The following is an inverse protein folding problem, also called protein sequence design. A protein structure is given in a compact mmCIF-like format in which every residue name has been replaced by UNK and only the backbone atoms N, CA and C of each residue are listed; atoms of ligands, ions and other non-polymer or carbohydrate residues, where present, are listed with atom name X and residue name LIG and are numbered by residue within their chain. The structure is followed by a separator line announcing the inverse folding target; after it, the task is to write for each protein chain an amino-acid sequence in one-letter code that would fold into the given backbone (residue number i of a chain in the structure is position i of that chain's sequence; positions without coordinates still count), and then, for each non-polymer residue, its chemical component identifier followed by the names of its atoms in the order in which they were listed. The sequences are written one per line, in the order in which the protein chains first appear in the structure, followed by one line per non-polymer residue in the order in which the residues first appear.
data_IF_866128657516
#
_entry.id   IF_866128657516
#
_cell.length_a   1.000
_cell.length_b   1.000
_cell.length_c   1.000
_cell.angle_alpha   90.00
_cell.angle_beta   90.00
_cell.angle_gamma   90.00
#
_symmetry.space_group_name_H-M   'P 1'
#
loop_
_entity.id
_entity.type
_entity.pdbx_description
1 polymer ?
#
# COMPACT_ATOMS: atom_id res chain seq x y z
N UNK A 1 -15.86 10.06 -3.56
CA UNK A 1 -14.75 10.18 -2.77
C UNK A 1 -16.09 10.15 -1.37
N UNK A 2 -16.11 8.70 -1.08
CA UNK A 2 -17.33 8.56 -0.16
C UNK A 2 -17.00 7.46 0.39
N UNK A 3 -15.74 7.08 2.37
CA UNK A 3 -16.44 7.17 3.17
C UNK A 3 -15.63 7.38 4.29
N UNK A 4 -15.53 8.46 4.93
CA UNK A 4 -15.18 9.28 6.19
C UNK A 4 -14.61 8.31 7.08
N UNK A 5 -13.66 7.64 7.18
CA UNK A 5 -12.69 6.66 7.79
C UNK A 5 -11.86 7.58 8.22
N UNK A 6 -11.19 7.24 9.59
CA UNK A 6 -10.31 8.07 10.22
C UNK A 6 -8.77 7.68 9.42
N UNK A 7 -9.05 6.78 8.49
CA UNK A 7 -7.58 5.87 8.18
C UNK A 7 -7.53 5.91 6.37
N UNK A 8 -9.38 6.56 5.78
CA UNK A 8 -9.04 7.27 4.33
C UNK A 8 -8.60 8.68 4.68
N UNK A 9 -9.14 9.71 5.57
CA UNK A 9 -8.03 10.98 6.08
C UNK A 9 -6.60 10.15 6.19
N UNK A 10 -6.41 9.70 6.90
CA UNK A 10 -4.75 9.86 7.06
C UNK A 10 -4.42 9.65 5.44
N UNK A 11 -4.67 8.18 5.18
CA UNK A 11 -4.33 8.00 3.61
C UNK A 11 -4.02 9.60 2.60
N UNK A 12 -5.31 9.94 2.39
CA UNK A 12 -5.61 11.33 1.74
C UNK A 12 -4.12 12.32 2.22
N UNK A 13 -3.69 12.45 3.44
CA UNK A 13 -2.76 13.42 3.79
C UNK A 13 -1.43 12.84 3.71
N UNK A 14 -0.73 11.82 3.71
CA UNK A 14 0.11 10.86 2.93
C UNK A 14 0.38 10.31 2.22
N UNK A 15 -0.86 10.74 1.04
CA UNK A 15 -0.22 10.36 -0.19
C UNK A 15 -1.16 11.29 -1.21
N UNK A 16 -0.34 11.58 -2.41
CA UNK A 16 -1.63 12.21 -3.33
C UNK A 16 -1.77 11.63 -4.62
N UNK A 17 -2.72 11.48 -4.67
CA UNK A 17 -3.48 10.29 -5.88
C UNK A 17 -3.49 11.47 -7.06
N UNK A 18 -3.18 10.94 -8.05
CA UNK A 18 -3.75 11.57 -9.38
C UNK A 18 -5.50 11.28 -9.61
N UNK A 19 -5.65 12.33 -10.06
CA UNK A 19 -7.56 11.63 -10.79
C UNK A 19 -7.13 11.05 -12.59
N UNK A 20 -6.06 10.86 -12.80
CA UNK A 20 -5.95 10.16 -14.11
C UNK A 20 -6.34 8.91 -13.80
N UNK A 21 -7.22 7.87 -14.78
CA UNK A 21 -7.23 6.71 -14.94
C UNK A 21 -6.28 5.95 -14.72
N UNK A 22 -6.26 5.00 -14.16
CA UNK A 22 -5.38 3.94 -14.39
C UNK A 22 -5.53 3.08 -15.38
N UNK A 23 -4.43 2.61 -15.99
CA UNK A 23 -4.53 1.91 -17.03
C UNK A 23 -4.46 0.42 -17.42
N UNK A 24 -5.32 -0.13 -18.01
CA UNK A 24 -5.55 -1.46 -17.85
C UNK A 24 -4.10 -2.56 -18.10
N UNK A 25 -3.63 -2.66 -18.52
CA UNK A 25 -1.89 -2.79 -18.26
C UNK A 25 -1.37 -2.33 -16.87
N UNK A 26 -1.36 -1.61 -16.39
CA UNK A 26 -0.60 -1.06 -15.25
C UNK A 26 -1.55 -1.41 -13.97
N UNK A 27 -2.90 -1.58 -14.15
CA UNK A 27 -4.01 -2.07 -13.15
C UNK A 27 -3.47 -3.93 -13.02
N UNK A 28 -3.46 -4.60 -14.16
CA UNK A 28 -3.03 -6.20 -14.17
C UNK A 28 -1.68 -6.33 -13.93
N UNK A 29 -0.32 -5.33 -14.15
CA UNK A 29 0.71 -5.72 -13.56
C UNK A 29 0.88 -5.25 -11.92
N UNK A 30 -0.16 -4.26 -11.43
CA UNK A 30 -0.41 -4.04 -10.01
C UNK A 30 -0.95 -4.72 -9.38
N UNK A 31 -2.09 -5.59 -9.86
CA UNK A 31 -2.62 -6.58 -9.50
C UNK A 31 -2.07 -8.07 -9.42
N UNK A 32 -1.12 -8.03 -10.32
CA UNK A 32 -0.10 -9.38 -9.82
C UNK A 32 0.93 -8.92 -9.10
N UNK A 33 1.88 -8.05 -9.23
CA UNK A 33 2.47 -7.46 -7.89
C UNK A 33 2.08 -7.59 -6.69
N UNK A 34 0.75 -7.27 -6.25
CA UNK A 34 0.35 -6.92 -5.41
C UNK A 34 -0.15 -8.64 -4.32
N UNK A 35 -0.70 -9.57 -5.27
CA UNK A 35 -1.15 -10.27 -5.11
C UNK A 35 0.43 -11.46 -4.59
N UNK A 36 1.48 -11.16 -5.41
CA UNK A 36 2.77 -11.64 -4.70
C UNK A 36 4.00 -10.81 -3.38
N UNK A 37 2.71 -9.84 -2.73
CA UNK A 37 3.14 -9.48 -1.39
C UNK A 37 4.58 -8.32 -1.92
N UNK A 38 4.22 -8.13 -2.89
CA UNK A 38 5.36 -6.83 -3.44
C UNK A 38 4.93 -5.68 -3.72
N UNK A 39 5.74 -4.48 -3.03
CA UNK A 39 5.35 -3.48 -3.10
C UNK A 39 4.93 -2.70 -4.38
N UNK A 40 4.22 -2.40 -4.91
CA UNK A 40 3.38 -1.90 -6.10
C UNK A 40 3.97 -0.84 -6.32
N UNK A 41 4.37 -0.38 -7.91
CA UNK A 41 5.28 0.95 -8.14
C UNK A 41 4.18 2.22 -8.11
N UNK A 42 4.18 3.15 -7.54
CA UNK A 42 3.29 4.24 -7.50
C UNK A 42 3.15 4.92 -8.79
N UNK A 43 3.63 4.50 -9.45
CA UNK A 43 3.86 5.07 -10.79
C UNK A 43 2.46 4.82 -11.29
N UNK A 44 2.40 3.14 -11.82
CA UNK A 44 1.14 2.56 -11.98
C UNK A 44 -0.03 2.87 -11.59
N UNK A 45 -0.24 2.98 -10.66
CA UNK A 45 -1.44 3.57 -10.06
C UNK A 45 -1.34 4.93 -9.90
N UNK A 46 -0.48 5.88 -10.42
CA UNK A 46 -0.89 7.27 -10.47
C UNK A 46 -0.77 7.87 -8.97
N UNK A 47 0.38 7.55 -8.12
CA UNK A 47 0.16 8.23 -7.10
C UNK A 47 1.28 8.37 -5.99
N UNK A 48 1.65 9.32 -5.37
CA UNK A 48 2.79 9.91 -4.84
C UNK A 48 2.73 10.16 -3.47
N UNK A 49 4.19 9.62 -2.87
CA UNK A 49 4.13 9.79 -1.87
C UNK A 49 4.26 11.44 -1.03
N UNK A 50 3.56 11.95 0.02
CA UNK A 50 3.79 13.09 0.61
C UNK A 50 4.90 12.66 1.84
N UNK A 51 6.31 12.89 1.16
CA UNK A 51 7.00 12.84 3.10
C UNK A 51 6.85 13.85 3.64
N UNK A 52 7.19 15.07 3.79
CA UNK A 52 7.01 15.72 4.44
C UNK A 52 5.53 15.91 5.83
N UNK A 53 4.38 15.55 4.84
CA UNK A 53 3.17 15.41 5.93
C UNK A 53 3.12 14.33 6.10
N UNK A 54 3.67 12.93 5.77
CA UNK A 54 3.78 11.45 6.43
C UNK A 54 5.02 11.87 7.77
N UNK A 55 6.09 12.69 8.12
CA UNK A 55 6.89 12.66 8.64
C UNK A 55 6.03 13.28 9.67
N UNK A 56 5.70 14.86 9.58
CA UNK A 56 4.91 15.40 10.85
C UNK A 56 3.56 14.55 11.27
N UNK A 57 3.09 13.31 10.55
CA UNK A 57 2.03 13.01 11.09
C UNK A 57 2.64 11.61 12.42
N UNK A 58 3.73 11.09 11.77
CA UNK A 58 4.48 10.10 12.23
C UNK A 58 5.10 10.58 13.72
N UNK A 59 5.76 11.70 13.47
CA UNK A 59 6.57 12.72 14.22
C UNK A 59 5.61 13.03 15.62
N UNK A 60 4.23 13.50 15.68
CA UNK A 60 3.19 13.93 16.31
C UNK A 60 2.82 12.72 16.77
N UNK A 61 2.65 11.72 16.27
CA UNK A 61 2.09 10.21 17.07
C UNK A 61 3.25 9.44 18.08
N UNK A 62 4.77 9.94 17.61
CA UNK A 62 5.89 9.06 17.85
C UNK A 62 5.78 10.13 19.11
N UNK A 63 5.72 11.46 19.24
CA UNK A 63 6.41 12.55 20.42
C UNK A 63 5.52 11.86 21.00
N UNK A 64 3.79 11.77 21.05
CA UNK A 64 2.81 11.13 22.33
C UNK A 64 3.40 10.02 22.91
N UNK A 65 3.70 9.05 21.93
CA UNK A 65 4.38 7.93 22.61
C UNK A 65 5.17 7.49 23.23
N UNK A 66 6.44 8.66 22.96
CA UNK A 66 7.82 8.25 23.67
C UNK A 66 7.29 9.63 24.98
N UNK A 67 7.11 10.85 24.55
CA UNK A 67 6.63 11.53 25.71
C UNK A 67 5.63 10.84 26.78
N UNK A 68 4.69 9.86 26.68
CA UNK A 68 4.16 9.14 27.88
C UNK A 68 5.36 7.86 28.20
N UNK A 69 6.02 7.55 27.49
CA UNK A 69 6.85 6.00 28.09
C UNK A 69 8.13 7.25 28.83
N UNK A 70 8.53 8.66 28.61
CA UNK A 70 9.39 8.89 29.21
C UNK A 70 8.40 9.44 30.67
N UNK A 71 7.65 10.11 30.54
CA UNK A 71 6.55 10.18 31.89
C UNK A 71 6.69 9.20 32.53
N UNK A 72 6.65 8.20 32.13
CA UNK A 72 6.35 6.67 33.60
C UNK A 72 7.49 6.21 34.14
N UNK A 73 8.74 6.18 33.14
CA UNK A 73 9.92 5.70 32.95
C UNK A 73 10.78 6.77 33.80
N UNK A 74 10.14 7.84 34.18
CA UNK A 74 11.14 9.49 34.47
C UNK A 74 12.05 8.92 35.82
N UNK A 75 11.26 8.48 36.77
CA UNK A 75 11.38 8.48 38.21
C UNK A 75 12.60 6.84 38.20
N UNK A 76 13.00 6.10 37.17
CA UNK A 76 13.76 4.91 37.11
C UNK A 76 14.86 5.14 36.30
N UNK A 77 14.98 6.13 35.29
CA UNK A 77 15.81 6.65 34.62
C UNK A 77 16.87 7.98 35.26
N UNK A 78 16.35 8.33 36.24
CA UNK A 78 16.62 9.47 37.22
C UNK A 78 18.20 8.71 37.68
N UNK A 79 18.00 7.58 38.21
CA UNK A 79 19.09 6.92 38.86
C UNK A 79 19.85 5.58 38.29
N UNK A 80 19.71 6.15 37.13
CA UNK A 80 20.18 4.62 36.20
C UNK A 80 21.69 5.74 35.72
N UNK A 81 22.80 4.40 35.43
CA UNK A 81 24.33 5.37 35.14
C UNK A 81 24.03 5.88 33.54
N UNK A 82 24.78 6.84 33.30
CA UNK A 82 24.84 7.80 32.03
C UNK A 82 24.96 6.86 30.37
N UNK A 83 25.57 5.52 30.95
CA UNK A 83 25.94 4.78 29.66
C UNK A 83 24.64 3.78 29.02
N UNK A 84 24.02 3.90 29.86
CA UNK A 84 22.71 2.54 29.98
C UNK A 84 21.49 3.92 29.53
N UNK A 85 21.65 4.88 29.67
CA UNK A 85 20.48 6.03 29.10
C UNK A 85 21.02 6.38 27.82
N UNK A 86 22.58 6.58 27.44
CA UNK A 86 22.64 6.50 26.01
C UNK A 86 22.39 4.72 25.47
N UNK A 87 22.29 4.09 25.50
CA UNK A 87 22.18 2.90 25.08
C UNK A 87 20.24 2.85 24.72
N UNK A 88 19.82 3.53 25.69
CA UNK A 88 18.32 3.56 25.97
C UNK A 88 18.05 4.53 24.76
N UNK A 89 18.68 5.51 24.54
CA UNK A 89 18.30 6.60 24.02
C UNK A 89 18.54 6.16 22.06
N UNK A 90 19.41 5.06 22.04
CA UNK A 90 19.79 5.05 21.04
C UNK A 90 19.10 3.76 20.31
N UNK A 91 18.67 2.67 21.05
CA UNK A 91 17.42 1.62 21.09
C UNK A 91 16.08 2.67 20.79
N UNK A 92 15.50 3.53 21.63
CA UNK A 92 14.32 4.16 20.82
C UNK A 92 14.01 4.54 19.94
N UNK A 93 15.47 5.77 19.70
CA UNK A 93 15.57 6.36 18.36
C UNK A 93 15.39 5.33 17.34
N UNK A 94 16.07 4.27 17.13
CA UNK A 94 16.28 3.47 15.93
C UNK A 94 14.77 2.62 15.92
N UNK A 95 13.97 2.51 17.16
CA UNK A 95 12.56 1.87 17.24
C UNK A 95 11.78 2.84 16.39
N UNK A 96 12.05 4.28 16.56
CA UNK A 96 11.09 5.20 15.99
C UNK A 96 11.38 5.29 14.35
N UNK A 97 12.46 5.15 13.69
CA UNK A 97 12.75 5.16 12.73
C UNK A 97 12.33 3.38 12.02
N UNK A 98 12.54 2.70 12.51
CA UNK A 98 11.87 1.03 11.91
C UNK A 98 10.06 1.48 12.18
N UNK A 99 9.55 1.77 13.37
CA UNK A 99 8.63 2.11 13.43
C UNK A 99 7.73 2.99 12.07
N UNK A 100 8.61 4.30 11.66
CA UNK A 100 8.52 4.97 10.38
C UNK A 100 8.25 4.24 8.92
N UNK A 101 9.05 3.50 9.08
CA UNK A 101 9.14 2.64 8.04
C UNK A 101 8.30 1.52 8.06
N UNK A 102 7.81 0.65 8.67
CA UNK A 102 6.87 -0.13 8.72
C UNK A 102 5.33 0.66 9.17
N UNK A 103 5.40 1.57 9.02
CA UNK A 103 4.05 2.66 9.39
C UNK A 103 4.09 2.97 7.78
N UNK A 104 4.54 3.04 6.72
CA UNK A 104 4.74 3.43 5.90
C UNK A 104 4.71 2.43 4.64
N UNK A 105 5.34 1.59 5.10
CA UNK A 105 5.02 0.39 4.04
C UNK A 105 3.96 -0.15 4.08
N UNK A 106 3.00 -0.12 5.68
CA UNK A 106 1.29 -0.78 6.05
C UNK A 106 1.00 0.52 5.18
N UNK A 107 0.91 1.58 5.26
CA UNK A 107 -0.26 3.01 4.63
C UNK A 107 -0.11 2.74 2.79
N UNK A 108 1.50 2.41 2.64
CA UNK A 108 1.33 2.25 0.95
C UNK A 108 0.55 1.14 0.58
N UNK A 109 0.70 -0.39 0.82
CA UNK A 109 0.54 -1.22 0.66
C UNK A 109 -1.64 -1.50 0.93
N UNK A 110 -2.00 -0.70 1.89
CA UNK A 110 -3.05 -0.44 2.27
C UNK A 110 -3.98 0.60 1.27
N UNK A 111 -3.42 1.53 0.87
CA UNK A 111 -3.53 2.54 -0.33
C UNK A 111 -3.45 1.90 -1.78
N UNK A 112 -2.47 1.11 -2.07
CA UNK A 112 -2.60 -0.08 -3.38
C UNK A 112 -3.45 -1.24 -3.35
N UNK A 113 -4.64 -1.11 -2.56
CA UNK A 113 -5.04 -2.70 -2.26
C UNK A 113 -6.25 -1.59 -2.89
N UNK A 114 -6.69 -0.47 -2.24
CA UNK A 114 -7.79 0.80 -2.14
C UNK A 114 -7.72 0.60 -3.99
N UNK A 115 -6.56 1.24 -4.34
CA UNK A 115 -6.60 1.65 -6.06
C UNK A 115 -7.29 0.83 -6.80
N UNK A 116 -6.08 -0.24 -6.27
CA UNK A 116 -6.60 -1.46 -7.49
C UNK A 116 -7.73 -1.69 -7.36
N UNK A 117 -8.60 -1.98 -6.46
CA UNK A 117 -10.05 -1.97 -6.35
C UNK A 117 -10.97 -1.30 -6.71
N UNK A 118 -10.67 -0.05 -6.53
CA UNK A 118 -11.45 1.07 -7.38
C UNK A 118 -11.00 1.20 -9.07
N UNK A 119 -10.06 0.70 -9.49
CA UNK A 119 -9.58 0.75 -10.96
C UNK A 119 -10.30 -0.87 -11.66
N UNK A 120 -10.14 -1.84 -10.84
CA UNK A 120 -10.50 -3.04 -11.01
C UNK A 120 -12.45 -2.90 -11.53
N UNK A 121 -12.93 -1.79 -10.37
CA UNK A 121 -14.72 -1.69 -10.52
C UNK A 121 -14.49 -0.75 -11.72
N UNK A 122 -14.17 -0.14 -12.40
CA UNK A 122 -13.86 0.58 -13.80
C UNK A 122 -14.06 -0.28 -15.26
N UNK A 123 -12.74 -1.23 -14.90
CA UNK A 123 -12.44 -1.94 -16.02
C UNK A 123 -12.90 -3.33 -16.04
N UNK A 124 -13.45 -3.71 -14.99
CA UNK A 124 -14.13 -5.12 -14.88
C UNK A 124 -15.37 -5.33 -13.59
N UNK A 125 -16.44 -4.12 -14.35
CA UNK A 125 -18.12 -4.52 -13.61
C UNK A 125 -18.37 -5.09 -13.31
N UNK A 126 -18.51 -6.52 -14.36
CA UNK A 126 -18.80 -8.26 -14.46
C UNK A 126 -18.22 -9.30 -13.24
N UNK A 127 -16.83 -8.58 -12.88
CA UNK A 127 -15.90 -9.69 -11.88
C UNK A 127 -15.48 -9.13 -11.12
N UNK A 128 -15.77 -9.28 -9.91
CA UNK A 128 -15.79 -8.95 -8.57
C UNK A 128 -14.37 -9.20 -7.98
N UNK A 129 -13.47 -8.33 -7.59
CA UNK A 129 -11.93 -8.31 -7.28
C UNK A 129 -11.51 -9.70 -6.31
N UNK A 130 -12.59 -9.78 -5.42
CA UNK A 130 -12.22 -10.93 -4.48
C UNK A 130 -12.54 -12.23 -5.21
N UNK A 131 -13.07 -12.49 -6.04
CA UNK A 131 -13.24 -13.78 -6.55
C UNK A 131 -12.28 -13.42 -8.15
N UNK A 132 -11.72 -12.86 -8.76
CA UNK A 132 -11.06 -12.99 -10.05
C UNK A 132 -9.81 -12.10 -9.62
N UNK A 133 -9.24 -11.69 -8.71
CA UNK A 133 -8.07 -10.94 -9.10
C UNK A 133 -6.88 -11.97 -9.14
N UNK A 134 -6.75 -13.15 -8.74
CA UNK A 134 -6.11 -14.37 -8.84
C UNK A 134 -5.85 -15.01 -9.83
N UNK A 135 -7.39 -15.35 -10.43
CA UNK A 135 -7.70 -16.01 -11.78
C UNK A 135 -7.09 -14.98 -13.17
N UNK A 136 -7.27 -14.28 -12.77
CA UNK A 136 -6.84 -12.17 -13.45
C UNK A 136 -5.02 -12.37 -13.85
N UNK A 137 -4.36 -12.36 -12.44
CA UNK A 137 -3.16 -12.71 -12.68
C UNK A 137 -2.60 -13.94 -13.08
N UNK A 138 -3.11 -15.36 -13.21
CA UNK A 138 -2.76 -15.58 -14.18
C UNK A 138 -3.08 -15.96 -15.61
N UNK A 139 -3.88 -15.87 -15.97
CA UNK A 139 -4.38 -15.23 -16.92
C UNK A 139 -3.34 -14.28 -17.84
N UNK A 140 -3.11 -12.66 -17.33
CA UNK A 140 -1.98 -11.79 -17.36
C UNK A 140 -0.64 -12.79 -17.40
N UNK A 141 -0.17 -13.38 -16.45
CA UNK A 141 1.09 -14.15 -16.65
C UNK A 141 1.12 -15.00 -17.91
N UNK A 142 0.06 -15.30 -18.23
CA UNK A 142 0.12 -16.83 -19.41
C UNK A 142 -0.08 -15.40 -20.91
N UNK A 143 -0.40 -14.27 -20.78
CA UNK A 143 -0.46 -13.45 -21.64
C UNK A 143 0.87 -12.94 -21.97
N UNK A 144 1.56 -12.24 -21.01
CA UNK A 144 2.85 -12.01 -20.85
C UNK A 144 4.09 -13.45 -21.23
N UNK A 145 3.65 -14.24 -20.80
CA UNK A 145 4.73 -16.02 -21.25
C UNK A 145 4.38 -16.24 -22.86
N UNK A 146 3.34 -15.68 -23.27
CA UNK A 146 2.56 -15.74 -24.56
C UNK A 146 3.24 -14.41 -25.60
N UNK A 147 3.82 -13.89 -25.09
CA UNK A 147 3.99 -12.45 -25.99
C UNK A 147 3.35 -11.68 -26.05
N UNK A 148 1.79 -11.47 -26.12
CA UNK A 148 0.60 -11.11 -26.63
C UNK A 148 1.00 -9.63 -26.64
N UNK A 149 0.51 -9.04 -27.65
CA UNK A 149 0.78 -7.05 -28.06
C UNK A 149 -0.13 -6.77 -27.08
N UNK A 150 0.24 -5.78 -26.54
CA UNK A 150 -0.33 -4.47 -25.69
C UNK A 150 -1.27 -3.86 -25.90
N UNK A 151 -2.05 -3.91 -27.48
CA UNK A 151 -3.21 -3.39 -27.94
C UNK A 151 -4.32 -4.50 -27.65
N UNK A 152 -3.70 -5.59 -27.66
CA UNK A 152 -4.92 -7.33 -27.89
C UNK A 152 -4.74 -7.55 -26.30
N UNK A 153 -3.88 -7.74 -25.50
CA UNK A 153 -3.83 -7.52 -23.90
C UNK A 153 -5.65 -7.62 -23.67
N UNK A 154 -5.98 -6.35 -23.46
CA UNK A 154 -7.11 -6.32 -22.72
C UNK A 154 -8.73 -7.28 -23.36
N UNK A 155 -8.62 -7.52 -24.98
CA UNK A 155 -9.63 -8.94 -25.63
C UNK A 155 -9.27 -9.91 -25.12
N UNK A 156 -7.66 -10.17 -24.78
CA UNK A 156 -7.26 -11.35 -24.47
C UNK A 156 -7.86 -11.65 -22.73
N UNK A 157 -7.71 -10.90 -22.36
CA UNK A 157 -7.89 -11.49 -20.69
C UNK A 157 -9.38 -11.40 -20.36
N UNK A 158 -10.34 -10.14 -21.36
CA UNK A 158 -11.34 -10.63 -21.12
C UNK A 158 -11.86 -12.00 -21.83
N UNK A 159 -11.85 -12.08 -22.75
CA UNK A 159 -12.29 -13.34 -23.67
C UNK A 159 -11.66 -14.51 -22.34
N UNK A 160 -10.43 -14.87 -21.77
CA UNK A 160 -9.95 -15.24 -21.05
C UNK A 160 -10.67 -15.78 -20.03
N UNK A 161 -11.18 -14.67 -19.13
CA UNK A 161 -11.98 -14.85 -18.07
C UNK A 161 -13.77 -15.00 -18.17
N UNK A 162 -14.31 -15.25 -19.48
CA UNK A 162 -15.37 -15.54 -19.84
C UNK A 162 -15.40 -16.89 -19.96
N UNK A 163 -14.54 -17.52 -21.02
CA UNK A 163 -14.07 -18.50 -21.05
C UNK A 163 -14.06 -19.21 -20.19
N UNK A 164 -13.66 -18.96 -18.26
CA UNK A 164 -13.15 -19.37 -17.57
C UNK A 164 -14.42 -19.37 -16.59
N UNK A 165 -14.91 -18.75 -16.82
CA UNK A 165 -16.69 -18.55 -15.91
C UNK A 165 -17.41 -19.33 -16.13
N UNK A 166 -17.55 -19.56 -17.50
CA UNK A 166 -18.07 -20.66 -18.64
C UNK A 166 -17.96 -22.03 -18.83
N UNK A 167 -17.30 -22.40 -18.14
CA UNK A 167 -16.37 -24.03 -18.24
C UNK A 167 -17.20 -24.38 -16.91
N UNK A 168 -18.02 -25.73 -17.21
CA UNK A 168 -18.98 -26.12 -16.02
C UNK A 168 -18.70 -26.64 -15.41
#
# INVERSE_FOLDING_TARGET
MQRSNFKGKLLGIMFHVSHKPVLFRDLLEANAEFNDGMLVDPSKLNFRFNYGKSYVIFACFAFICVMFLIMLTHAMFEKIDFHFSILFTIMTTSAVFIGFDCFKAWARKKLTHELIKRAWANHFLYFPYEKYSRIVENIYNEAIKSDVPRRELEQYVLSKIVEFDTKP
#
